data_IF_368677916791
#
_entry.id   IF_368677916791
#
_cell.length_a   1.000
_cell.length_b   1.000
_cell.length_c   1.000
_cell.angle_alpha   90.00
_cell.angle_beta   90.00
_cell.angle_gamma   90.00
#
_symmetry.space_group_name_H-M   'P 1'
#
loop_
_entity.id
_entity.type
_entity.pdbx_description
1 polymer ?
#
# COMPACT_ATOMS: atom_id res chain seq x y z
N UNK A 1 10.41 10.95 -3.52
CA UNK A 1 9.02 11.19 -3.25
C UNK A 1 8.29 10.30 -2.31
N UNK A 2 8.44 8.80 -3.22
CA UNK A 2 8.21 7.44 -1.75
C UNK A 2 9.13 7.19 -0.59
N UNK A 3 10.76 7.12 -0.67
CA UNK A 3 11.35 7.42 0.21
C UNK A 3 11.85 8.63 1.06
N UNK A 4 10.72 9.97 0.48
CA UNK A 4 10.83 11.51 1.32
C UNK A 4 9.36 10.54 2.73
N UNK A 5 8.44 9.93 2.10
CA UNK A 5 7.78 9.09 2.89
C UNK A 5 7.95 7.95 4.20
N UNK A 6 9.69 7.59 3.75
CA UNK A 6 9.89 6.71 4.67
C UNK A 6 9.87 5.28 4.02
N UNK A 7 9.14 5.24 2.38
CA UNK A 7 8.87 4.04 1.71
C UNK A 7 9.97 3.62 0.92
N UNK A 8 11.09 2.90 1.05
CA UNK A 8 11.87 2.22 0.40
C UNK A 8 11.42 1.07 -0.51
N UNK A 9 11.36 1.37 -1.83
CA UNK A 9 11.25 0.21 -2.89
C UNK A 9 12.73 -0.65 -3.53
N UNK A 10 12.41 -2.06 -3.40
CA UNK A 10 13.74 -2.39 -4.53
C UNK A 10 13.52 -2.06 -5.77
N UNK A 11 15.22 -1.93 -6.53
CA UNK A 11 15.15 -1.72 -7.61
C UNK A 11 14.15 -3.12 -8.59
N UNK A 12 14.09 -4.23 -8.38
CA UNK A 12 13.53 -4.73 -8.84
C UNK A 12 12.03 -4.68 -9.26
N UNK A 13 11.49 -3.94 -8.27
CA UNK A 13 10.20 -3.18 -8.09
C UNK A 13 9.75 -2.51 -9.13
N UNK A 14 8.56 -2.94 -9.75
CA UNK A 14 7.96 -1.73 -11.09
C UNK A 14 7.30 -0.68 -10.19
N UNK A 15 7.25 0.68 -10.13
CA UNK A 15 6.32 1.08 -9.72
C UNK A 15 5.47 2.09 -11.14
N UNK A 16 4.00 1.86 -10.62
CA UNK A 16 3.37 2.31 -11.63
C UNK A 16 2.29 3.57 -11.16
N UNK A 17 2.28 4.66 -11.60
CA UNK A 17 1.67 5.77 -11.35
C UNK A 17 0.07 6.03 -11.62
N UNK A 18 -0.95 6.02 -11.02
CA UNK A 18 -1.95 6.69 -12.01
C UNK A 18 -2.31 7.73 -11.47
N UNK A 19 -2.71 8.67 -12.27
CA UNK A 19 -2.86 9.70 -12.42
C UNK A 19 -4.85 9.93 -12.54
N UNK A 20 -5.27 10.43 -11.55
CA UNK A 20 -6.29 10.18 -11.27
C UNK A 20 -7.45 11.53 -11.93
N UNK A 21 -7.02 11.64 -13.38
CA UNK A 21 -7.58 12.81 -14.65
C UNK A 21 -9.17 12.30 -15.04
N UNK A 22 -9.50 11.12 -14.71
CA UNK A 22 -10.99 10.37 -15.20
C UNK A 22 -12.02 10.47 -14.14
N UNK A 23 -13.26 10.27 -14.19
CA UNK A 23 -14.13 9.79 -13.40
C UNK A 23 -13.77 8.41 -12.54
N UNK A 24 -12.52 7.74 -13.02
CA UNK A 24 -12.42 6.42 -12.22
C UNK A 24 -11.76 6.31 -10.35
N UNK A 25 -12.12 5.56 -9.88
CA UNK A 25 -11.47 6.27 -8.61
C UNK A 25 -10.65 4.76 -8.34
N UNK A 26 -9.59 4.79 -8.30
CA UNK A 26 -8.35 3.46 -7.53
C UNK A 26 -8.09 3.78 -6.43
N UNK A 27 -8.13 2.71 -5.96
CA UNK A 27 -7.95 2.12 -4.51
C UNK A 27 -6.55 1.25 -4.60
N UNK A 28 -5.29 1.21 -3.75
CA UNK A 28 -4.20 0.69 -3.64
C UNK A 28 -4.89 -0.39 -2.91
N UNK A 29 -4.76 -1.89 -3.15
CA UNK A 29 -4.68 -3.00 -2.63
C UNK A 29 -3.24 -3.41 -1.87
N UNK A 30 -2.90 -3.38 -0.65
CA UNK A 30 -1.45 -3.77 -0.10
C UNK A 30 -1.22 -4.98 -0.22
N UNK A 31 0.04 -5.33 -0.48
CA UNK A 31 0.32 -6.86 0.17
C UNK A 31 0.24 -7.15 1.54
N UNK A 32 0.23 -8.27 1.40
CA UNK A 32 -0.35 -8.81 3.25
C UNK A 32 1.04 -8.71 3.63
N UNK A 33 1.46 -8.39 4.72
CA UNK A 33 2.72 -8.55 5.42
C UNK A 33 3.13 -9.81 5.73
N UNK A 34 4.55 -10.33 6.06
CA UNK A 34 4.52 -11.50 6.87
C UNK A 34 4.65 -11.66 8.29
N UNK A 35 4.00 -12.78 8.56
CA UNK A 35 3.98 -13.27 9.97
C UNK A 35 2.19 -12.81 10.74
N UNK A 36 1.90 -12.41 9.81
CA UNK A 36 0.44 -12.33 9.97
C UNK A 36 -0.54 -13.24 9.51
N UNK A 37 -0.33 -14.53 9.31
CA UNK A 37 -0.54 -15.75 8.77
C UNK A 37 -2.18 -16.05 9.18
N UNK A 38 -1.68 -16.56 11.36
CA UNK A 38 -3.16 -15.94 12.23
C UNK A 38 -3.99 -14.65 12.52
N UNK A 39 -3.75 -13.99 12.11
CA UNK A 39 -4.58 -12.84 12.45
C UNK A 39 -6.11 -13.05 11.59
N UNK A 40 -7.12 -12.68 12.45
CA UNK A 40 -8.24 -12.52 11.94
C UNK A 40 -8.14 -11.00 10.92
N UNK A 41 -9.47 -11.27 10.19
CA UNK A 41 -10.01 -9.82 9.56
C UNK A 41 -9.93 -8.23 10.38
N UNK A 42 -10.37 -8.26 11.20
CA UNK A 42 -10.25 -7.25 12.09
C UNK A 42 -8.97 -6.55 11.81
N UNK A 43 -8.57 -7.84 13.19
CA UNK A 43 -6.66 -7.48 12.99
C UNK A 43 -5.73 -6.98 11.83
N UNK A 44 -6.15 -7.85 10.88
CA UNK A 44 -5.53 -7.19 9.73
C UNK A 44 -5.83 -6.19 9.21
N UNK A 45 -7.58 -5.75 9.01
CA UNK A 45 -7.88 -4.18 8.91
C UNK A 45 -7.58 -3.43 9.35
N UNK A 46 -6.45 -3.28 11.15
CA UNK A 46 -5.49 -2.38 11.63
C UNK A 46 -4.26 -2.34 11.50
N UNK A 47 -3.79 -3.05 9.97
CA UNK A 47 -2.44 -2.75 9.64
C UNK A 47 -2.76 -1.94 8.72
N UNK A 48 -3.67 -2.39 7.74
CA UNK A 48 -4.26 -1.02 6.55
C UNK A 48 -4.33 0.38 7.10
N UNK A 49 -3.43 1.14 6.74
CA UNK A 49 -3.74 2.43 7.24
C UNK A 49 -4.22 3.01 5.73
N UNK A 50 -4.59 4.21 5.56
CA UNK A 50 -5.09 5.36 4.43
C UNK A 50 -3.84 5.39 3.30
N UNK A 51 -2.60 5.40 4.01
CA UNK A 51 -1.39 5.88 3.01
C UNK A 51 -1.56 4.32 2.54
N UNK A 52 -1.58 3.34 3.08
CA UNK A 52 -1.13 2.27 2.42
C UNK A 52 -2.26 2.08 0.96
N UNK A 53 -3.90 2.45 1.11
CA UNK A 53 -4.85 2.63 -0.11
C UNK A 53 -4.57 3.53 -0.94
N UNK A 54 -4.04 4.66 -0.38
CA UNK A 54 -3.11 5.71 -1.46
C UNK A 54 -1.48 4.92 -2.35
N UNK A 55 -0.90 4.00 -1.78
CA UNK A 55 0.50 3.28 -2.36
C UNK A 55 1.74 3.95 -1.87
N UNK A 56 1.40 4.99 -0.91
CA UNK A 56 2.43 5.86 -0.44
C UNK A 56 3.14 4.94 0.72
N UNK A 57 2.53 3.57 1.38
CA UNK A 57 3.04 3.04 2.49
C UNK A 57 2.94 1.83 2.11
N UNK A 58 3.71 0.71 3.27
CA UNK A 58 3.35 -0.40 3.23
C UNK A 58 2.93 -0.92 4.69
N UNK A 59 1.95 -2.16 4.56
CA UNK A 59 1.55 -2.05 5.94
C UNK A 59 2.74 -2.88 6.93
#
# INVERSE_FOLDING_TARGET
>A
MLAEFGTEIPDDVTIRVHDSNADMRYMVLPQRPSGTETMSEEQLAELVTRDCLIGVAVP
#
